data_IF_373667790251
#
_entry.id   IF_373667790251
#
_cell.length_a   1.000
_cell.length_b   1.000
_cell.length_c   1.000
_cell.angle_alpha   90.00
_cell.angle_beta   90.00
_cell.angle_gamma   90.00
#
_symmetry.space_group_name_H-M   'P 1'
#
loop_
_entity.id
_entity.type
_entity.pdbx_description
1 polymer ?
#
# COMPACT_ATOMS: atom_id res chain seq x y z
N UNK A 1 61.03 -3.57 3.55
CA UNK A 1 62.25 -4.45 2.21
C UNK A 1 61.19 -3.29 0.81
N UNK A 2 62.30 -2.33 0.53
CA UNK A 2 62.71 -1.96 -0.38
C UNK A 2 63.38 -3.53 -1.79
N UNK A 3 62.92 -3.66 -2.93
CA UNK A 3 63.77 -2.56 -3.45
C UNK A 3 63.13 -2.06 -5.22
N UNK A 4 63.87 -1.01 -6.09
CA UNK A 4 63.62 -1.33 -7.68
C UNK A 4 64.50 -2.00 -7.97
N UNK A 5 64.27 -2.15 -9.56
CA UNK A 5 65.09 -1.54 -10.11
C UNK A 5 64.70 -1.07 -11.49
N UNK A 6 65.50 0.04 -11.86
CA UNK A 6 65.32 0.47 -12.98
C UNK A 6 66.64 0.05 -14.27
N UNK A 7 67.28 -0.33 -15.55
CA UNK A 7 66.93 1.05 -16.27
C UNK A 7 66.48 0.38 -17.86
N UNK A 8 66.83 1.37 -18.78
CA UNK A 8 67.02 1.76 -20.31
C UNK A 8 66.37 2.51 -21.24
N UNK A 9 67.43 3.30 -21.88
CA UNK A 9 66.02 4.46 -22.61
C UNK A 9 66.00 3.96 -24.52
N UNK A 10 65.56 4.78 -25.28
CA UNK A 10 65.83 5.91 -25.73
C UNK A 10 64.43 7.25 -26.11
N UNK A 11 65.69 8.03 -26.50
CA UNK A 11 65.80 8.89 -27.92
C UNK A 11 64.11 9.69 -28.46
N UNK A 12 63.89 11.10 -27.70
CA UNK A 12 63.32 11.74 -28.79
C UNK A 12 62.13 11.60 -29.82
N UNK A 13 61.00 11.86 -29.61
CA UNK A 13 60.44 12.43 -29.99
C UNK A 13 59.81 14.04 -29.69
N UNK A 14 60.42 15.27 -30.33
CA UNK A 14 59.80 16.44 -29.95
C UNK A 14 58.26 16.61 -30.43
N UNK A 15 57.32 16.77 -29.44
CA UNK A 15 55.96 17.54 -29.84
C UNK A 15 56.65 18.70 -28.93
N UNK A 16 55.94 19.65 -29.75
CA UNK A 16 56.14 21.49 -28.71
C UNK A 16 55.23 21.41 -27.93
N UNK A 17 55.91 21.97 -26.77
CA UNK A 17 55.14 22.60 -25.66
C UNK A 17 54.23 23.91 -26.20
N UNK A 18 53.30 23.42 -26.64
CA UNK A 18 52.17 24.68 -26.79
C UNK A 18 52.54 25.91 -25.51
N UNK A 19 53.38 26.41 -25.23
CA UNK A 19 53.86 27.57 -24.19
C UNK A 19 52.75 28.49 -24.41
N UNK A 20 51.65 28.64 -23.76
CA UNK A 20 50.62 29.79 -23.88
C UNK A 20 51.17 30.80 -23.20
N UNK A 21 51.88 31.81 -24.20
CA UNK A 21 52.22 33.39 -24.19
C UNK A 21 51.38 33.90 -22.53
N UNK A 22 52.14 33.71 -21.29
CA UNK A 22 51.93 34.07 -20.22
C UNK A 22 51.23 35.75 -20.70
N UNK A 23 49.76 35.84 -20.61
CA UNK A 23 49.45 37.29 -21.34
C UNK A 23 49.58 38.12 -20.21
N UNK A 24 50.38 39.60 -20.88
CA UNK A 24 50.68 40.89 -19.71
C UNK A 24 49.51 41.26 -18.94
N UNK A 25 49.53 41.21 -17.56
CA UNK A 25 48.95 41.97 -16.18
C UNK A 25 48.09 42.83 -17.21
N UNK A 26 48.09 43.84 -17.96
CA UNK A 26 47.78 44.85 -18.67
C UNK A 26 46.50 44.26 -19.48
N UNK A 27 46.90 43.14 -20.12
CA UNK A 27 46.11 42.80 -21.28
C UNK A 27 44.55 41.80 -20.72
N UNK A 28 45.17 41.36 -19.42
CA UNK A 28 43.84 40.79 -18.48
C UNK A 28 42.98 41.73 -17.78
N UNK A 29 43.82 43.08 -17.35
CA UNK A 29 43.24 44.32 -16.69
C UNK A 29 42.02 44.74 -17.74
N UNK A 30 42.22 44.79 -18.81
CA UNK A 30 42.34 45.28 -20.31
C UNK A 30 40.45 44.74 -20.68
N UNK A 31 40.62 43.96 -20.44
CA UNK A 31 39.13 42.61 -20.88
C UNK A 31 38.42 43.48 -20.04
N UNK A 32 37.31 43.60 -20.85
CA UNK A 32 35.84 43.88 -20.33
C UNK A 32 35.40 42.78 -20.42
N UNK A 33 35.00 42.69 -18.83
CA UNK A 33 33.88 41.13 -18.75
C UNK A 33 33.08 41.40 -19.62
N UNK A 34 32.43 39.60 -20.13
CA UNK A 34 31.05 39.95 -21.05
C UNK A 34 30.19 40.42 -19.80
N UNK A 35 29.17 41.18 -20.24
CA UNK A 35 28.11 41.97 -19.68
C UNK A 35 27.04 40.54 -18.67
N UNK A 36 27.34 40.22 -17.61
CA UNK A 36 25.87 39.39 -17.11
C UNK A 36 24.66 39.71 -17.37
N UNK A 37 23.99 38.80 -17.46
CA UNK A 37 23.09 38.82 -18.07
C UNK A 37 22.11 38.12 -16.71
N UNK A 38 21.92 38.70 -15.54
CA UNK A 38 21.00 37.86 -14.62
C UNK A 38 20.07 37.76 -14.38
N UNK A 39 18.84 38.62 -16.03
CA UNK A 39 17.24 37.74 -16.13
C UNK A 39 17.36 36.14 -16.31
N UNK A 40 18.57 36.07 -17.62
CA UNK A 40 18.33 34.37 -17.83
C UNK A 40 19.60 33.65 -16.92
N UNK A 41 20.41 34.17 -16.58
CA UNK A 41 20.84 33.35 -14.67
C UNK A 41 20.26 33.26 -13.67
N UNK A 42 19.29 33.88 -13.12
CA UNK A 42 18.88 34.01 -11.87
C UNK A 42 17.15 34.31 -12.25
N UNK A 43 16.37 35.50 -12.90
CA UNK A 43 15.16 35.60 -12.66
C UNK A 43 14.51 34.71 -12.96
N UNK A 44 15.10 34.11 -14.12
CA UNK A 44 14.11 33.50 -15.18
C UNK A 44 14.21 31.86 -14.30
N UNK A 45 15.20 31.44 -13.91
CA UNK A 45 15.37 30.15 -12.94
C UNK A 45 14.45 30.29 -11.93
N UNK A 46 14.33 31.41 -11.15
CA UNK A 46 13.58 31.31 -9.79
C UNK A 46 12.05 31.66 -9.99
N UNK A 47 12.11 32.18 -11.42
CA UNK A 47 10.06 32.72 -11.47
C UNK A 47 9.90 31.23 -12.07
N UNK A 48 10.75 30.54 -13.01
CA UNK A 48 10.01 28.65 -13.20
C UNK A 48 10.25 28.11 -12.41
N UNK A 49 10.89 28.34 -10.84
CA UNK A 49 11.04 27.00 -9.73
C UNK A 49 9.64 27.91 -9.04
N UNK A 50 9.46 28.59 -9.03
CA UNK A 50 8.07 29.65 -8.42
C UNK A 50 6.89 29.18 -8.63
N UNK A 51 6.72 28.81 -10.02
CA UNK A 51 5.56 28.89 -10.83
C UNK A 51 5.42 26.96 -10.51
N UNK A 52 6.18 25.81 -10.75
CA UNK A 52 6.52 25.00 -10.27
C UNK A 52 6.04 24.37 -9.23
N UNK A 53 6.97 24.95 -7.74
CA UNK A 53 6.20 24.89 -6.53
C UNK A 53 4.46 25.06 -6.60
N UNK A 54 4.53 25.79 -7.21
CA UNK A 54 2.56 26.29 -7.37
C UNK A 54 1.72 25.08 -8.14
N UNK A 55 1.96 24.86 -8.85
CA UNK A 55 1.84 23.61 -9.53
C UNK A 55 2.03 22.29 -8.24
N UNK A 56 3.27 21.87 -7.95
CA UNK A 56 3.52 20.88 -7.15
C UNK A 56 1.97 20.77 -6.36
N UNK A 57 2.47 22.14 -5.12
CA UNK A 57 1.34 22.01 -4.31
C UNK A 57 -0.45 21.66 -4.29
N UNK A 58 -0.87 22.87 -6.19
CA UNK A 58 -2.08 22.64 -5.79
C UNK A 58 -2.56 20.55 -6.76
N UNK A 59 -1.54 19.89 -7.15
CA UNK A 59 -1.31 18.85 -7.17
C UNK A 59 -1.24 17.80 -6.06
N UNK A 60 -0.71 18.34 -5.18
CA UNK A 60 -0.50 17.61 -3.88
C UNK A 60 -1.52 17.83 -2.96
N UNK A 61 -2.12 18.54 -3.25
CA UNK A 61 -3.75 19.04 -2.02
C UNK A 61 -4.68 18.38 -3.08
N UNK A 62 -4.68 18.12 -4.10
CA UNK A 62 -5.83 17.27 -5.30
C UNK A 62 -5.48 15.88 -4.67
N UNK A 63 -4.46 15.42 -5.02
CA UNK A 63 -3.98 14.26 -4.45
C UNK A 63 -4.51 13.67 -3.17
N UNK A 64 -4.33 14.65 -2.09
CA UNK A 64 -4.62 14.42 -0.34
C UNK A 64 -6.12 14.65 -0.16
N UNK A 65 -6.71 15.18 -1.02
CA UNK A 65 -8.18 15.12 -1.02
C UNK A 65 -8.74 14.27 -1.54
N UNK A 66 -8.48 13.85 -2.75
CA UNK A 66 -8.82 12.42 -3.29
C UNK A 66 -8.54 11.25 -1.76
N UNK A 67 -7.83 11.12 -1.80
CA UNK A 67 -7.39 10.09 -0.73
C UNK A 67 -8.29 10.41 0.04
N UNK A 68 -8.49 11.74 1.15
CA UNK A 68 -9.24 11.30 2.01
C UNK A 68 -10.74 10.99 1.66
N UNK A 69 -11.60 11.70 0.77
CA UNK A 69 -12.44 11.17 0.00
C UNK A 69 -12.83 9.67 -0.07
N UNK A 70 -11.94 8.97 -0.44
CA UNK A 70 -11.50 7.70 -0.95
C UNK A 70 -11.93 6.77 0.18
N UNK A 71 -10.93 7.32 1.56
CA UNK A 71 -10.75 6.79 2.76
C UNK A 71 -11.71 6.85 3.78
N UNK A 72 -12.90 7.82 3.25
CA UNK A 72 -13.79 8.68 4.09
C UNK A 72 -15.09 7.54 3.74
N UNK A 73 -15.38 7.19 2.05
CA UNK A 73 -15.99 6.47 1.51
C UNK A 73 -16.03 5.18 2.29
N UNK A 74 -14.58 4.81 2.31
CA UNK A 74 -14.54 3.32 2.25
C UNK A 74 -14.87 3.11 3.96
N UNK A 75 -13.92 3.82 4.54
CA UNK A 75 -14.34 3.85 5.98
C UNK A 75 -16.20 3.85 6.57
N UNK A 76 -16.72 4.47 6.20
CA UNK A 76 -18.12 4.85 6.56
C UNK A 76 -19.18 3.65 5.55
N UNK A 77 -18.37 2.74 4.33
CA UNK A 77 -19.31 2.12 4.11
C UNK A 77 -18.90 0.50 4.50
N UNK A 78 -17.73 0.69 5.06
CA UNK A 78 -17.19 -0.71 6.06
C UNK A 78 -17.34 -1.20 7.19
N UNK A 79 -18.02 -0.21 8.32
CA UNK A 79 -19.00 -1.21 9.55
C UNK A 79 -20.12 -1.22 9.23
N UNK A 80 -20.72 -0.99 7.66
CA UNK A 80 -22.16 -1.42 7.43
C UNK A 80 -22.00 -2.34 7.17
N UNK A 81 -20.98 -2.75 6.28
CA UNK A 81 -20.89 -4.09 5.26
C UNK A 81 -20.46 -5.15 6.27
N UNK A 82 -19.81 -5.07 6.95
CA UNK A 82 -18.74 -5.81 8.36
C UNK A 82 -20.18 -6.38 8.76
N UNK A 83 -21.00 -5.41 9.66
CA UNK A 83 -22.05 -5.67 10.58
C UNK A 83 -23.39 -6.05 9.61
N UNK A 84 -23.56 -6.29 8.27
CA UNK A 84 -24.66 -7.14 7.84
C UNK A 84 -23.80 -8.47 7.08
N UNK A 85 -22.67 -8.67 7.34
CA UNK A 85 -22.27 -9.96 6.93
C UNK A 85 -22.41 -10.96 7.87
N UNK A 86 -21.31 -10.23 9.47
CA UNK A 86 -21.88 -10.89 10.81
C UNK A 86 -23.47 -11.13 10.62
N UNK A 87 -24.42 -10.05 10.57
CA UNK A 87 -26.01 -10.61 10.83
C UNK A 87 -26.04 -11.58 10.05
N UNK A 88 -26.12 -11.51 8.43
CA UNK A 88 -26.20 -13.03 7.43
C UNK A 88 -25.92 -14.34 8.29
N UNK A 89 -24.90 -14.14 8.73
CA UNK A 89 -24.07 -15.23 9.34
C UNK A 89 -24.59 -15.82 10.44
N UNK A 90 -25.33 -15.14 11.30
CA UNK A 90 -25.84 -15.50 12.73
C UNK A 90 -27.13 -15.32 11.93
N UNK A 91 -27.82 -15.08 11.31
CA UNK A 91 -29.26 -15.41 11.25
C UNK A 91 -28.77 -17.35 9.98
N UNK A 92 -27.85 -17.66 9.18
CA UNK A 92 -27.82 -19.04 9.30
C UNK A 92 -27.35 -19.88 10.68
N UNK A 93 -26.51 -19.51 11.12
CA UNK A 93 -26.72 -20.16 12.29
C UNK A 93 -28.07 -20.64 13.15
N UNK A 94 -28.91 -19.67 13.42
CA UNK A 94 -29.93 -19.57 14.35
C UNK A 94 -31.04 -20.37 13.75
N UNK A 95 -30.83 -20.24 11.58
CA UNK A 95 -31.52 -21.16 11.40
C UNK A 95 -31.81 -22.89 11.44
N UNK A 96 -29.74 -23.04 11.22
CA UNK A 96 -29.55 -24.14 11.32
C UNK A 96 -29.62 -24.41 12.68
N UNK A 97 -29.96 -24.33 13.45
CA UNK A 97 -30.05 -24.39 15.65
C UNK A 97 -31.33 -24.74 15.36
N UNK A 98 -32.58 -23.98 14.73
CA UNK A 98 -34.30 -24.25 14.70
C UNK A 98 -34.50 -25.87 14.29
N UNK A 99 -33.53 -25.73 12.70
CA UNK A 99 -34.04 -27.12 12.02
C UNK A 99 -33.37 -28.38 12.63
N UNK A 100 -32.48 -28.12 13.64
CA UNK A 100 -32.01 -29.46 14.30
C UNK A 100 -32.82 -29.67 15.47
N UNK A 101 -33.29 -28.09 16.48
CA UNK A 101 -34.24 -28.79 17.56
C UNK A 101 -35.76 -29.10 16.97
N UNK A 102 -36.10 -29.40 15.46
CA UNK A 102 -37.29 -29.50 15.20
C UNK A 102 -37.11 -31.06 15.43
N UNK A 103 -35.86 -31.77 14.18
CA UNK A 103 -35.69 -32.83 13.81
C UNK A 103 -35.20 -33.81 15.61
N UNK A 104 -35.14 -32.98 16.56
CA UNK A 104 -34.60 -33.45 17.99
C UNK A 104 -36.18 -34.10 18.51
N UNK A 105 -37.05 -32.65 18.49
CA UNK A 105 -37.98 -32.95 19.15
C UNK A 105 -38.90 -33.99 18.62
N UNK A 106 -39.04 -34.06 16.78
CA UNK A 106 -39.61 -35.56 16.34
C UNK A 106 -38.96 -36.62 16.44
N UNK A 107 -37.81 -37.09 16.94
CA UNK A 107 -36.79 -37.89 17.50
C UNK A 107 -37.45 -38.05 18.86
N UNK A 108 -37.87 -37.17 19.94
CA UNK A 108 -38.63 -37.11 21.05
C UNK A 108 -40.08 -37.77 21.24
N UNK A 109 -40.83 -37.63 20.10
CA UNK A 109 -42.18 -37.83 19.90
C UNK A 109 -42.19 -39.23 19.34
N UNK A 110 -41.43 -39.64 18.64
CA UNK A 110 -41.67 -40.95 18.27
C UNK A 110 -41.27 -41.66 19.40
N UNK A 111 -40.01 -41.88 20.35
CA UNK A 111 -39.62 -42.45 21.26
C UNK A 111 -41.03 -42.38 22.37
N UNK A 112 -41.82 -41.13 22.45
CA UNK A 112 -42.67 -41.22 23.40
C UNK A 112 -43.87 -42.07 22.66
N UNK A 113 -44.34 -41.96 21.51
CA UNK A 113 -45.22 -43.21 20.94
C UNK A 113 -44.93 -44.49 21.02
N UNK A 114 -43.27 -44.88 20.78
CA UNK A 114 -42.64 -45.93 21.09
C UNK A 114 -43.44 -46.17 22.70
N UNK A 115 -43.14 -45.75 23.73
CA UNK A 115 -42.89 -45.80 25.24
C UNK A 115 -44.50 -46.16 25.34
N UNK A 116 -45.62 -45.40 24.65
CA UNK A 116 -46.62 -45.32 25.31
C UNK A 116 -47.72 -46.77 24.42
N UNK A 117 -46.71 -46.96 23.53
CA UNK A 117 -47.61 -48.73 22.58
C UNK A 117 -46.94 -49.93 24.03
N UNK A 118 -45.81 -49.26 24.14
CA UNK A 118 -45.25 -50.48 25.26
C UNK A 118 -46.09 -50.91 26.04
N UNK A 119 -46.41 -50.01 27.20
CA UNK A 119 -47.17 -49.65 27.78
C UNK A 119 -48.67 -50.20 27.92
N UNK A 120 -49.07 -49.53 26.78
CA UNK A 120 -50.39 -50.50 26.38
C UNK A 120 -50.15 -52.11 26.12
N UNK A 121 -49.15 -52.23 25.71
CA UNK A 121 -49.28 -53.82 25.05
C UNK A 121 -49.03 -54.38 26.58
N UNK A 122 -48.12 -54.17 27.37
CA UNK A 122 -47.61 -54.84 28.91
C UNK A 122 -49.26 -54.51 29.69
N UNK A 123 -49.75 -53.66 29.82
CA UNK A 123 -51.38 -53.02 30.12
C UNK A 123 -52.16 -54.43 29.60
N UNK A 124 -52.27 -55.17 28.36
CA UNK A 124 -53.00 -55.83 27.70
C UNK A 124 -52.35 -57.15 27.88
N UNK A 125 -51.37 -57.43 28.44
CA UNK A 125 -50.80 -58.80 28.89
C UNK A 125 -50.89 -58.87 30.24
N UNK A 126 -51.20 -57.83 31.22
CA UNK A 126 -51.16 -58.10 32.32
C UNK A 126 -52.56 -58.39 32.76
N UNK A 127 -53.32 -57.21 32.01
CA UNK A 127 -54.87 -57.80 32.38
C UNK A 127 -55.47 -58.92 31.50
N UNK A 128 -55.02 -59.67 30.65
CA UNK A 128 -55.63 -60.82 30.20
C UNK A 128 -55.01 -62.36 31.03
N UNK A 129 -53.78 -61.67 32.06
CA UNK A 129 -53.42 -62.74 32.92
C UNK A 129 -54.17 -62.69 34.62
N UNK A 130 -55.20 -62.23 34.42
CA UNK A 130 -56.12 -62.33 35.57
C UNK A 130 -57.79 -62.58 35.61
#
# INVERSE_FOLDING_TARGET
>A
MSPSPNPIQPSTQHAPRSETPRRPISEMISQTFPPFDHRSAIVEPFDNESKRDVEFLEKFNMMILELMLEFHAWSTARPSYESDRTADSLEQEVKAVIEMEKEQERTRQRLNDFVTRIKLALAALTELSA
#
